data_IF_481570981674
#
_entry.id   IF_481570981674
#
_cell.length_a   1.000
_cell.length_b   1.000
_cell.length_c   1.000
_cell.angle_alpha   90.00
_cell.angle_beta   90.00
_cell.angle_gamma   90.00
#
_symmetry.space_group_name_H-M   'P 1'
#
loop_
_entity.id
_entity.type
_entity.pdbx_description
1 polymer ?
#
# COMPACT_ATOMS: atom_id res chain seq x y z
N UNK A 1 -8.46 -22.39 -0.93
CA UNK A 1 -8.73 -20.71 -1.81
C UNK A 1 -7.62 -21.02 -2.80
N UNK A 2 -8.21 -21.18 -3.81
CA UNK A 2 -6.85 -21.04 -5.27
C UNK A 2 -6.46 -19.71 -5.18
N UNK A 3 -5.19 -19.72 -5.06
CA UNK A 3 -4.23 -18.56 -5.18
C UNK A 3 -4.30 -18.47 -6.60
N UNK A 4 -4.54 -17.34 -7.08
CA UNK A 4 -4.19 -17.00 -8.78
C UNK A 4 -2.74 -16.61 -8.83
N UNK A 5 -2.09 -17.42 -9.70
CA UNK A 5 -0.70 -17.11 -10.14
C UNK A 5 0.09 -15.87 -9.63
N UNK A 6 -1.02 -14.47 -9.92
CA UNK A 6 -0.63 -13.20 -10.20
C UNK A 6 -0.27 -12.63 -8.30
N UNK A 7 -1.23 -13.32 -7.75
CA UNK A 7 -1.46 -12.93 -6.17
C UNK A 7 -0.15 -13.42 -5.37
N UNK A 8 0.49 -14.66 -5.05
CA UNK A 8 1.46 -14.39 -4.60
C UNK A 8 2.73 -13.29 -5.08
N UNK A 9 2.57 -12.77 -6.34
CA UNK A 9 4.01 -11.90 -7.04
C UNK A 9 3.18 -11.23 -6.03
N UNK A 10 2.12 -10.37 -6.39
CA UNK A 10 2.24 -9.01 -5.51
C UNK A 10 2.11 -9.17 -4.44
N UNK A 11 2.20 -10.24 -3.52
CA UNK A 11 1.90 -10.28 -1.66
C UNK A 11 3.71 -10.16 -1.41
N UNK A 12 4.29 -10.46 -2.79
CA UNK A 12 6.18 -10.47 -2.79
C UNK A 12 6.40 -9.36 -2.31
N UNK A 13 5.92 -8.13 -3.69
CA UNK A 13 5.94 -7.40 -4.02
C UNK A 13 5.93 -6.11 -2.63
N UNK A 14 4.32 -6.46 -2.19
CA UNK A 14 4.25 -5.32 -1.04
C UNK A 14 4.79 -6.09 0.21
N UNK A 15 4.99 -7.12 0.32
CA UNK A 15 6.20 -7.70 1.46
C UNK A 15 7.36 -6.66 1.70
N UNK A 16 8.08 -6.75 0.22
CA UNK A 16 9.14 -5.61 -0.01
C UNK A 16 9.14 -4.62 0.06
N UNK A 17 7.89 -3.82 0.13
CA UNK A 17 8.21 -2.44 -0.12
C UNK A 17 7.79 -2.18 1.69
N UNK A 18 7.94 -3.01 2.32
CA UNK A 18 7.69 -2.53 3.70
C UNK A 18 9.60 -2.98 4.56
N UNK A 19 9.56 -3.99 3.82
CA UNK A 19 11.45 -4.29 4.23
C UNK A 19 12.02 -4.98 3.29
N UNK A 20 13.32 -4.68 3.53
CA UNK A 20 14.34 -5.29 3.18
C UNK A 20 14.59 -6.78 3.60
N UNK A 21 14.15 -7.86 3.34
CA UNK A 21 14.21 -9.31 3.83
C UNK A 21 14.32 -10.18 3.21
N UNK A 22 14.99 -11.47 3.92
CA UNK A 22 15.23 -13.23 3.54
C UNK A 22 14.29 -14.26 2.88
N UNK A 23 14.60 -14.71 1.43
CA UNK A 23 13.22 -15.84 1.37
C UNK A 23 12.27 -16.26 2.29
N UNK A 24 12.89 -17.17 3.31
CA UNK A 24 12.20 -17.75 4.17
C UNK A 24 10.96 -16.63 5.02
N UNK A 25 11.90 -15.45 5.23
CA UNK A 25 10.38 -14.60 6.17
C UNK A 25 9.40 -13.68 5.05
N UNK A 26 9.82 -13.69 3.77
CA UNK A 26 8.75 -13.64 2.39
C UNK A 26 8.02 -14.70 2.65
N UNK A 27 8.36 -15.77 2.66
CA UNK A 27 7.51 -17.29 3.04
C UNK A 27 6.39 -16.76 3.97
N UNK A 28 7.16 -16.79 5.23
CA UNK A 28 6.72 -16.52 6.31
C UNK A 28 5.31 -15.40 6.38
N UNK A 29 5.64 -14.67 6.12
CA UNK A 29 4.98 -13.29 5.86
C UNK A 29 3.67 -13.87 4.95
N UNK A 30 3.64 -14.32 3.97
CA UNK A 30 2.39 -14.58 3.13
C UNK A 30 2.17 -15.76 2.76
N UNK A 31 2.66 -16.34 3.79
CA UNK A 31 1.75 -17.94 4.45
C UNK A 31 1.73 -18.71 2.89
N UNK A 32 2.97 -18.95 2.29
CA UNK A 32 3.13 -19.62 0.99
C UNK A 32 4.40 -20.52 1.11
N UNK A 33 4.25 -21.71 0.47
CA UNK A 33 5.30 -22.81 0.84
C UNK A 33 6.80 -21.63 -0.15
N UNK A 34 7.91 -21.85 0.34
CA UNK A 34 9.15 -21.71 0.45
C UNK A 34 9.30 -21.75 -1.52
N UNK A 35 9.00 -22.92 -1.73
CA UNK A 35 9.30 -23.24 -3.31
C UNK A 35 8.36 -22.23 -3.84
N UNK A 36 7.30 -22.43 -4.15
CA UNK A 36 6.79 -21.06 -4.69
C UNK A 36 7.21 -19.50 -4.88
N UNK A 37 7.59 -19.70 -3.20
CA UNK A 37 8.21 -17.96 -3.36
C UNK A 37 9.33 -17.69 -3.99
N UNK A 38 10.42 -18.60 -3.74
CA UNK A 38 11.35 -18.89 -4.40
C UNK A 38 11.65 -18.84 -6.02
N UNK A 39 10.11 -19.40 -6.96
CA UNK A 39 10.56 -19.41 -7.90
C UNK A 39 9.68 -18.19 -8.24
N UNK A 40 8.74 -17.25 -7.57
CA UNK A 40 8.65 -15.89 -8.11
C UNK A 40 9.45 -15.01 -7.83
N UNK A 41 10.58 -15.31 -6.93
CA UNK A 41 11.63 -14.30 -6.92
C UNK A 41 12.41 -14.30 -7.81
N UNK A 42 12.71 -15.92 -8.46
CA UNK A 42 13.69 -15.71 -9.39
C UNK A 42 13.02 -14.87 -10.49
N UNK A 43 11.90 -15.80 -10.67
CA UNK A 43 11.14 -14.43 -11.66
C UNK A 43 10.89 -12.79 -11.93
N UNK A 44 10.92 -12.38 -10.76
CA UNK A 44 10.71 -10.98 -10.47
C UNK A 44 12.64 -10.83 -10.85
N UNK A 45 13.62 -11.62 -10.23
CA UNK A 45 15.21 -10.90 -10.50
C UNK A 45 14.91 -10.97 -11.53
N UNK A 46 15.06 -11.82 -12.81
CA UNK A 46 15.10 -11.97 -14.18
C UNK A 46 14.18 -11.16 -14.75
N UNK A 47 13.70 -10.64 -13.95
CA UNK A 47 12.57 -9.25 -14.49
C UNK A 47 13.13 -8.13 -14.56
N UNK A 48 13.97 -8.04 -13.61
CA UNK A 48 14.55 -6.64 -13.22
C UNK A 48 13.49 -5.90 -11.95
N UNK A 49 13.07 -6.45 -11.49
CA UNK A 49 11.91 -5.93 -10.68
C UNK A 49 12.72 -5.84 -9.39
N UNK A 50 13.10 -6.94 -8.60
CA UNK A 50 13.97 -7.01 -7.37
C UNK A 50 15.38 -7.32 -7.71
N UNK A 51 16.02 -7.31 -6.84
CA UNK A 51 17.48 -7.66 -6.86
C UNK A 51 17.86 -7.71 -5.34
N UNK A 52 19.02 -8.59 -5.32
CA UNK A 52 19.19 -8.98 -3.59
C UNK A 52 20.68 -8.34 -3.13
N UNK A 53 20.83 -8.45 -2.12
CA UNK A 53 22.53 -8.41 -1.91
C UNK A 53 22.57 -9.54 -0.64
N UNK A 54 23.98 -9.93 -0.48
CA UNK A 54 24.62 -11.07 0.05
C UNK A 54 25.08 -10.72 1.76
N UNK A 55 24.31 -11.23 3.04
CA UNK A 55 24.87 -10.89 3.84
C UNK A 55 25.29 -12.03 4.43
N UNK A 56 26.44 -12.71 4.67
CA UNK A 56 27.15 -14.42 4.96
C UNK A 56 26.54 -15.11 4.18
N UNK A 57 25.61 -15.85 4.65
CA UNK A 57 25.27 -16.87 3.60
C UNK A 57 23.66 -17.02 2.97
N UNK A 58 23.21 -15.92 3.28
CA UNK A 58 21.72 -15.47 3.00
C UNK A 58 21.52 -14.38 2.11
N UNK A 59 20.63 -14.03 1.29
CA UNK A 59 19.89 -13.27 0.61
C UNK A 59 19.16 -12.11 1.16
N UNK A 60 19.62 -10.95 0.49
CA UNK A 60 18.13 -9.86 1.45
C UNK A 60 17.77 -8.95 -0.01
N UNK A 61 16.72 -9.51 0.11
CA UNK A 61 15.55 -9.13 -1.48
C UNK A 61 15.27 -8.10 -1.08
N UNK A 62 15.62 -6.89 -1.95
CA UNK A 62 14.96 -5.62 -2.58
C UNK A 62 14.34 -5.28 -3.49
N UNK A 63 13.48 -3.96 -3.57
CA UNK A 63 13.02 -3.75 -4.97
C UNK A 63 13.96 -2.77 -5.47
N UNK A 64 14.26 -3.03 -6.92
CA UNK A 64 15.11 -2.00 -7.60
C UNK A 64 14.76 -0.45 -8.14
N UNK A 65 15.27 0.44 -8.29
CA UNK A 65 14.94 2.15 -9.05
C UNK A 65 14.97 1.82 -10.12
N UNK A 66 13.83 1.65 -11.18
CA UNK A 66 13.52 1.68 -12.22
C UNK A 66 12.34 1.20 -12.72
N UNK A 67 12.04 1.97 -13.72
CA UNK A 67 10.04 2.01 -14.28
C UNK A 67 9.76 0.87 -13.88
N UNK A 68 10.43 -0.35 -14.23
CA UNK A 68 9.68 -1.74 -14.33
C UNK A 68 9.41 -2.02 -12.79
N UNK A 69 10.38 -1.94 -12.24
CA UNK A 69 10.20 -2.18 -10.28
C UNK A 69 8.93 -0.80 -9.59
N UNK A 70 8.63 0.13 -10.61
CA UNK A 70 8.07 1.11 -10.04
C UNK A 70 6.71 0.84 -10.49
N UNK A 71 6.67 0.08 -11.96
CA UNK A 71 4.73 -0.48 -12.21
C UNK A 71 4.62 -1.57 -11.71
N UNK A 72 5.57 -2.44 -10.93
CA UNK A 72 5.12 -3.69 -10.00
C UNK A 72 4.85 -3.21 -8.98
N UNK A 73 5.32 -2.18 -8.48
CA UNK A 73 4.96 -1.84 -6.88
C UNK A 73 3.38 -0.73 -6.69
N UNK A 74 3.24 0.15 -7.67
CA UNK A 74 2.16 0.46 -8.22
C UNK A 74 1.24 -0.68 -8.42
N UNK A 75 1.20 -2.01 -9.21
CA UNK A 75 0.48 -2.43 -9.05
C UNK A 75 -0.06 -3.84 -8.22
N UNK A 76 0.78 -3.78 -7.36
CA UNK A 76 0.45 -3.94 -6.44
C UNK A 76 -0.44 -3.12 -4.79
N UNK A 77 -0.05 -2.07 -4.89
CA UNK A 77 -1.17 -1.28 -4.33
C UNK A 77 -2.22 -1.21 -5.07
N UNK A 78 -2.36 -1.09 -6.42
CA UNK A 78 -4.19 -1.58 -6.68
C UNK A 78 -4.38 -2.76 -6.29
N UNK A 79 -4.28 -3.57 -6.32
CA UNK A 79 -4.40 -4.97 -6.09
C UNK A 79 -4.04 -4.87 -4.40
N UNK A 80 -3.85 -4.35 -3.58
CA UNK A 80 -4.26 -4.20 -1.95
C UNK A 80 -5.75 -3.22 -1.94
N UNK A 81 -5.27 -2.47 -2.92
CA UNK A 81 -6.89 -1.79 -3.09
C UNK A 81 -8.33 -2.60 -3.02
N UNK A 82 -7.87 -3.15 -4.34
CA UNK A 82 -9.08 -4.52 -4.60
C UNK A 82 -9.03 -5.23 -3.73
N UNK A 83 -8.15 -6.35 -2.77
CA UNK A 83 -7.86 -6.91 -1.98
C UNK A 83 -8.95 -6.67 -0.67
N UNK A 84 -9.11 -5.56 -0.49
CA UNK A 84 -9.83 -4.37 0.63
C UNK A 84 -11.33 -4.05 0.15
N UNK A 85 -11.47 -3.93 -0.85
CA UNK A 85 -12.81 -3.85 -1.59
C UNK A 85 -13.56 -4.90 -1.75
N UNK A 86 -12.43 -6.19 -1.87
CA UNK A 86 -13.87 -7.20 -1.88
C UNK A 86 -13.95 -7.99 -0.71
N UNK A 87 -13.51 -7.50 0.24
CA UNK A 87 -14.20 -7.59 1.63
C UNK A 87 -14.69 -6.63 2.56
N UNK A 88 -14.89 -5.33 1.60
CA UNK A 88 -15.64 -4.35 1.97
C UNK A 88 -16.23 -3.57 1.29
N UNK A 89 -17.13 -4.13 0.54
CA UNK A 89 -17.97 -3.72 -0.49
C UNK A 89 -18.46 -2.35 -0.38
N UNK A 90 -18.94 -2.36 0.83
CA UNK A 90 -19.44 -0.54 0.74
C UNK A 90 -18.52 0.95 0.93
N UNK A 91 -17.20 0.25 0.90
CA UNK A 91 -16.35 1.50 0.65
C UNK A 91 -15.98 2.10 -0.68
N UNK A 92 -16.42 0.80 -1.56
CA UNK A 92 -16.10 0.77 -2.86
C UNK A 92 -17.35 2.33 -3.39
N UNK A 93 -18.45 2.47 -2.46
CA UNK A 93 -19.29 3.71 -3.01
C UNK A 93 -18.64 4.96 -2.09
N UNK A 94 -18.33 4.78 -1.33
CA UNK A 94 -17.87 5.77 -0.01
C UNK A 94 -16.53 6.71 -1.17
N UNK A 95 -15.89 5.39 -1.40
CA UNK A 95 -13.96 5.72 -2.17
C UNK A 95 -14.54 6.53 -3.61
N UNK A 96 -15.30 6.34 -4.28
CA UNK A 96 -15.75 6.93 -5.72
C UNK A 96 -16.47 8.21 -5.12
N UNK A 97 -17.14 8.36 -4.50
CA UNK A 97 -17.83 9.65 -4.26
C UNK A 97 -16.52 10.93 -3.51
N UNK A 98 -15.69 10.39 -2.78
CA UNK A 98 -14.35 11.24 -2.18
C UNK A 98 -13.96 11.59 -3.52
N UNK A 99 -13.36 10.38 -4.36
CA UNK A 99 -12.39 10.17 -5.66
C UNK A 99 -13.23 11.81 -7.04
N UNK A 100 -14.42 11.21 -6.83
CA UNK A 100 -15.33 12.30 -7.72
C UNK A 100 -15.48 13.72 -6.85
N UNK A 101 -15.21 13.82 -5.93
CA UNK A 101 -15.32 15.72 -4.98
C UNK A 101 -13.90 16.04 -5.17
N UNK A 102 -12.91 14.95 -5.00
CA UNK A 102 -11.24 15.34 -4.94
C UNK A 102 -10.42 14.83 -6.10
N UNK A 103 -10.78 15.29 -7.37
CA UNK A 103 -9.82 14.99 -8.58
C UNK A 103 -8.73 14.65 -8.27
N UNK A 104 -8.31 15.78 -7.76
CA UNK A 104 -6.53 16.20 -8.04
C UNK A 104 -5.65 15.69 -6.69
N UNK A 105 -6.60 15.44 -5.61
CA UNK A 105 -5.94 14.88 -4.61
C UNK A 105 -5.46 13.57 -3.98
N UNK A 106 -4.72 13.54 -3.29
CA UNK A 106 -3.69 12.34 -2.88
C UNK A 106 -5.05 11.60 -1.97
N UNK A 107 -5.43 10.26 -1.59
CA UNK A 107 -6.52 9.89 -0.78
C UNK A 107 -6.09 8.67 -0.81
N UNK A 108 -5.62 8.49 1.36
CA UNK A 108 -4.90 7.33 1.70
C UNK A 108 -5.78 7.20 2.22
N UNK A 109 -6.43 5.78 2.33
CA UNK A 109 -7.05 4.90 3.47
C UNK A 109 -5.86 4.69 4.81
N UNK A 110 -6.04 4.71 5.70
CA UNK A 110 -4.57 4.17 6.91
C UNK A 110 -5.87 3.71 8.03
N UNK A 111 -5.40 3.88 9.41
CA UNK A 111 -5.65 3.00 10.66
C UNK A 111 -6.15 1.40 10.52
N UNK A 112 -7.24 0.90 11.29
CA UNK A 112 -7.62 0.23 11.35
C UNK A 112 -8.30 -0.56 10.04
N UNK A 113 -8.67 -0.38 9.00
CA UNK A 113 -8.87 -0.82 7.92
C UNK A 113 -7.63 -1.52 6.98
N UNK A 114 -6.95 -0.36 7.21
CA UNK A 114 -5.76 -0.63 6.44
C UNK A 114 -5.08 -1.76 6.84
N UNK A 115 -5.05 -1.60 8.18
CA UNK A 115 -4.14 -2.75 8.77
C UNK A 115 -4.62 -4.05 9.22
N UNK A 116 -5.80 -3.86 8.28
CA UNK A 116 -6.96 -4.93 7.87
C UNK A 116 -7.41 -5.78 9.40
N UNK A 117 -7.62 -4.96 10.35
CA UNK A 117 -8.28 -5.67 11.45
C UNK A 117 -9.34 -4.53 12.56
N UNK A 118 -10.19 -3.95 11.56
CA UNK A 118 -11.38 -3.23 11.93
C UNK A 118 -12.01 -3.80 12.95
N UNK A 119 -12.25 -3.78 13.67
CA UNK A 119 -13.73 -3.66 14.55
C UNK A 119 -15.00 -3.50 14.11
N UNK A 120 -15.89 -3.62 14.34
CA UNK A 120 -17.92 -3.28 13.72
C UNK A 120 -18.02 -1.84 13.84
N UNK A 121 -17.45 -1.26 14.84
CA UNK A 121 -17.66 0.37 15.48
C UNK A 121 -16.51 1.19 14.79
N UNK A 122 -15.39 0.65 14.27
CA UNK A 122 -14.67 0.83 13.85
C UNK A 122 -14.43 2.48 12.61
N UNK A 123 -14.01 3.85 12.66
CA UNK A 123 -13.71 4.25 12.32
C UNK A 123 -13.25 4.24 10.74
N UNK A 124 -13.54 4.53 9.27
CA UNK A 124 -12.97 4.48 8.60
C UNK A 124 -11.87 6.01 8.32
N UNK A 125 -10.12 5.73 8.62
CA UNK A 125 -9.86 6.55 8.41
C UNK A 125 -8.78 7.04 7.04
N UNK A 126 -9.57 8.24 6.65
CA UNK A 126 -9.03 8.71 5.33
C UNK A 126 -8.23 10.00 5.38
N UNK A 127 -6.87 10.34 5.18
CA UNK A 127 -6.27 11.25 4.77
C UNK A 127 -6.43 11.81 3.61
N UNK A 128 -6.58 13.16 3.57
CA UNK A 128 -7.08 13.89 2.28
C UNK A 128 -6.14 14.73 2.47
N UNK A 129 -5.51 14.77 0.90
CA UNK A 129 -4.35 15.82 0.77
C UNK A 129 -4.53 17.70 0.15
N UNK A 130 -5.45 18.21 1.11
CA UNK A 130 -5.86 19.60 1.18
C UNK A 130 -6.06 20.69 1.80
N UNK A 131 -5.80 21.64 1.77
CA UNK A 131 -6.30 22.99 2.75
C UNK A 131 -7.40 22.99 3.29
N UNK A 132 -8.44 22.91 2.32
CA UNK A 132 -9.67 23.09 2.42
C UNK A 132 -10.13 22.61 4.10
N UNK A 133 -10.30 23.16 5.17
CA UNK A 133 -10.97 22.96 6.14
C UNK A 133 -12.65 22.58 6.07
N UNK A 134 -13.20 23.28 5.65
CA UNK A 134 -14.78 23.09 5.20
C UNK A 134 -15.39 21.97 4.45
N UNK A 135 -14.04 20.97 4.21
CA UNK A 135 -14.01 19.74 3.82
C UNK A 135 -15.34 18.28 4.48
N UNK A 136 -14.08 18.42 5.85
CA UNK A 136 -14.17 17.70 7.04
C UNK A 136 -16.02 17.47 7.44
N UNK A 137 -16.99 18.48 7.40
CA UNK A 137 -18.27 18.66 7.71
C UNK A 137 -18.82 17.71 6.55
N UNK A 138 -18.39 18.54 5.56
CA UNK A 138 -19.25 17.88 4.25
C UNK A 138 -18.91 16.41 3.48
N UNK A 139 -17.75 15.73 3.98
CA UNK A 139 -17.70 13.99 3.94
C UNK A 139 -18.22 13.42 5.28
N UNK A 140 -18.93 14.07 6.10
CA UNK A 140 -19.30 12.97 7.21
C UNK A 140 -20.65 13.40 6.98
N UNK A 141 -21.45 13.98 6.10
CA UNK A 141 -22.65 13.67 5.79
C UNK A 141 -22.37 12.42 4.48
N UNK A 142 -21.59 11.93 4.13
CA UNK A 142 -21.65 11.11 2.94
C UNK A 142 -21.40 9.66 4.13
N UNK A 143 -20.97 9.44 4.82
CA UNK A 143 -21.00 8.54 5.97
C UNK A 143 -19.95 8.96 7.27
N UNK A 144 -20.96 8.69 8.13
CA UNK A 144 -21.06 9.03 9.54
C UNK A 144 -19.57 8.19 10.58
N UNK A 145 -19.40 7.41 9.69
CA UNK A 145 -17.92 6.69 10.66
C UNK A 145 -16.69 6.80 9.47
N UNK A 146 -16.55 8.23 8.53
CA UNK A 146 -15.75 8.85 8.39
C UNK A 146 -14.98 10.21 9.09
N UNK A 147 -13.62 9.53 9.31
CA UNK A 147 -12.87 9.90 10.11
C UNK A 147 -12.07 11.05 8.97
N UNK A 148 -11.72 12.19 8.73
CA UNK A 148 -11.06 12.96 8.05
C UNK A 148 -9.81 13.50 8.30
N UNK A 149 -8.80 13.17 8.20
CA UNK A 149 -7.59 14.37 8.10
C UNK A 149 -6.85 14.60 6.73
N UNK A 150 -6.80 16.26 7.49
CA UNK A 150 -6.01 16.64 5.86
C UNK A 150 -5.08 17.61 6.61
N UNK A 151 -4.30 17.69 5.19
CA UNK A 151 -2.77 18.67 5.42
C UNK A 151 -2.31 18.18 4.14
N UNK A 152 -0.84 19.07 4.42
CA UNK A 152 -0.01 18.85 3.82
C UNK A 152 0.35 17.18 3.66
N UNK A 153 1.03 16.61 2.79
CA UNK A 153 2.27 15.22 3.21
C UNK A 153 3.65 15.54 3.19
N UNK A 154 3.37 16.28 4.69
CA UNK A 154 4.74 16.24 5.16
C UNK A 154 5.45 14.89 6.08
N UNK A 155 6.16 14.62 5.15
CA UNK A 155 7.17 12.80 5.79
C UNK A 155 7.53 12.72 7.86
N UNK A 156 8.04 14.00 7.88
CA UNK A 156 8.56 14.32 9.28
C UNK A 156 6.94 14.68 10.50
N UNK A 157 5.82 14.52 9.63
CA UNK A 157 4.91 14.40 11.15
C UNK A 157 4.86 13.45 11.32
N UNK A 158 3.87 13.02 12.41
CA UNK A 158 3.51 11.85 13.02
C UNK A 158 2.52 10.98 12.38
N UNK A 159 1.58 11.95 11.91
CA UNK A 159 0.82 11.59 11.32
C UNK A 159 1.12 10.96 9.63
N UNK A 160 1.84 11.17 8.84
CA UNK A 160 2.41 10.87 7.73
C UNK A 160 3.00 9.37 7.81
N UNK A 161 4.40 9.50 8.63
CA UNK A 161 5.04 8.40 9.27
C UNK A 161 3.90 7.33 9.63
N UNK A 162 2.69 7.57 10.11
CA UNK A 162 1.62 5.90 10.60
C UNK A 162 1.17 6.01 9.17
N UNK A 163 0.99 6.78 8.36
CA UNK A 163 0.47 6.52 6.89
C UNK A 163 1.38 5.67 5.84
N UNK A 164 2.35 5.84 6.11
CA UNK A 164 3.41 5.56 5.12
C UNK A 164 3.86 3.97 5.91
N UNK A 165 3.52 3.70 7.02
CA UNK A 165 3.81 2.49 7.59
C UNK A 165 3.07 1.62 7.45
N UNK A 166 1.40 2.17 7.52
CA UNK A 166 0.09 1.25 7.24
C UNK A 166 -0.84 1.93 6.43
N UNK A 167 -0.65 1.43 4.96
CA UNK A 167 -1.64 2.65 3.92
C UNK A 167 -2.38 1.74 3.28
N UNK A 168 -2.85 2.00 2.42
CA UNK A 168 -4.01 1.53 1.41
C UNK A 168 -4.32 3.02 0.22
N UNK A 169 -3.66 3.18 -1.10
CA UNK A 169 -3.63 4.26 -1.30
C UNK A 169 -5.02 3.78 -1.94
N UNK A 170 -6.36 5.33 -2.05
CA UNK A 170 -7.28 5.18 -3.32
C UNK A 170 -7.12 5.75 -4.30
N UNK A 171 -6.24 6.97 -4.38
CA UNK A 171 -5.73 7.88 -5.30
C UNK A 171 -4.20 8.33 -5.10
N UNK A 172 -3.19 8.98 -6.09
CA UNK A 172 -2.19 9.74 -6.30
C UNK A 172 -0.91 8.36 -5.81
N UNK A 173 -1.27 7.31 -6.21
CA UNK A 173 -0.11 6.18 -6.03
C UNK A 173 1.64 6.61 -6.45
N UNK A 174 1.67 7.35 -7.34
CA UNK A 174 2.89 7.67 -8.01
C UNK A 174 3.61 8.72 -7.04
N UNK A 175 2.87 10.02 -6.69
CA UNK A 175 2.72 10.95 -5.92
C UNK A 175 3.41 10.73 -4.30
N UNK A 176 2.95 9.34 -3.80
CA UNK A 176 2.63 9.03 -2.40
C UNK A 176 3.86 8.51 -2.77
N UNK A 177 4.61 7.44 -3.76
CA UNK A 177 6.31 6.97 -3.43
C UNK A 177 7.10 7.89 -3.64
N UNK A 178 6.73 9.29 -4.94
CA UNK A 178 7.95 10.06 -5.36
C UNK A 178 7.86 10.58 -3.65
N UNK A 179 7.23 11.05 -2.59
CA UNK A 179 7.21 12.14 -2.34
C UNK A 179 7.55 11.32 -0.45
N UNK A 180 7.61 10.11 -0.21
CA UNK A 180 8.20 9.33 0.50
C UNK A 180 9.42 8.93 0.28
N UNK A 181 9.48 9.33 -0.96
CA UNK A 181 11.12 8.74 -1.31
C UNK A 181 11.58 7.47 -1.04
N UNK A 182 10.61 6.64 -1.44
CA UNK A 182 10.33 5.41 -1.54
C UNK A 182 11.91 4.20 -2.66
N UNK A 183 11.65 5.52 -3.36
CA UNK A 183 12.66 4.98 -4.27
C UNK A 183 13.97 5.78 -4.49
N UNK A 184 14.52 6.79 -3.68
CA UNK A 184 15.63 7.45 -3.56
C UNK A 184 16.56 6.53 -2.81
N UNK A 185 17.52 6.20 -3.60
CA UNK A 185 19.05 5.40 -3.28
C UNK A 185 19.63 6.21 -2.31
N UNK A 186 19.53 5.48 -0.66
CA UNK A 186 20.29 5.76 0.32
C UNK A 186 21.73 5.88 0.20
#
# INVERSE_FOLDING_TARGET
MVYNKNDVEMEVILTLIKNKIHLREIARSIKEPHSTVLRKINELVKENVIDYKTEGKNKIFFIKNNLKAKNYVYSAEIYKLNKLLKKYLELSITFEDIKKRFPKSMIVLFGSYARGNPKSDSDIDIYLETNDTKIKNKLKELNSKLNIKIGDFDINSLLIKEIIKNHIIIRGIEEFYERNNFFKED
#
